data_IF_159266772819
#
_entry.id   IF_159266772819
#
_cell.length_a   1.000
_cell.length_b   1.000
_cell.length_c   1.000
_cell.angle_alpha   90.00
_cell.angle_beta   90.00
_cell.angle_gamma   90.00
#
_symmetry.space_group_name_H-M   'P 1'
#
loop_
_entity.id
_entity.type
_entity.pdbx_description
1 polymer ?
#
# COMPACT_ATOMS: atom_id res chain seq x y z
N UNK A 1 52.97 8.61 -48.37
CA UNK A 1 51.94 8.83 -47.71
C UNK A 1 51.34 7.33 -47.47
N UNK A 2 51.17 6.57 -48.06
CA UNK A 2 50.99 4.68 -48.03
C UNK A 2 51.92 4.10 -46.89
N UNK A 3 53.50 4.59 -46.62
CA UNK A 3 54.08 3.75 -46.01
C UNK A 3 53.84 4.51 -44.35
N UNK A 4 53.68 5.76 -44.36
CA UNK A 4 53.18 6.41 -43.62
C UNK A 4 51.92 6.34 -42.73
N UNK A 5 51.01 5.81 -43.27
CA UNK A 5 49.78 5.43 -42.60
C UNK A 5 50.26 3.78 -42.23
N UNK A 6 50.85 2.97 -42.89
CA UNK A 6 51.06 1.82 -42.38
C UNK A 6 51.53 1.82 -41.06
N UNK A 7 52.47 2.55 -41.24
CA UNK A 7 53.76 2.61 -39.91
C UNK A 7 53.03 3.38 -38.95
N UNK A 8 51.84 4.31 -38.75
CA UNK A 8 50.79 4.89 -37.78
C UNK A 8 49.75 3.55 -37.55
N UNK A 9 49.31 3.05 -38.62
CA UNK A 9 48.40 1.97 -37.92
C UNK A 9 49.07 0.32 -36.92
N UNK A 10 50.84 0.45 -37.51
CA UNK A 10 51.03 -0.30 -36.88
C UNK A 10 51.53 -0.13 -35.48
N UNK A 11 51.72 1.11 -35.08
CA UNK A 11 52.59 1.54 -33.69
C UNK A 11 51.05 1.67 -32.70
N UNK A 12 49.44 2.58 -33.77
CA UNK A 12 48.23 2.11 -32.93
C UNK A 12 48.03 0.54 -32.87
N UNK A 13 48.21 -0.02 -33.26
CA UNK A 13 48.10 -1.81 -32.61
C UNK A 13 49.16 -2.30 -32.00
N UNK A 14 50.23 -1.79 -31.74
CA UNK A 14 51.18 -2.07 -30.41
C UNK A 14 50.49 -1.22 -28.86
N UNK A 15 50.24 -0.08 -29.09
CA UNK A 15 49.56 0.97 -27.82
C UNK A 15 48.22 0.38 -27.55
N UNK A 16 47.47 -0.13 -28.71
CA UNK A 16 46.00 -0.77 -28.11
C UNK A 16 46.11 -2.09 -27.54
N UNK A 17 47.48 -3.07 -27.85
CA UNK A 17 48.00 -4.41 -27.21
C UNK A 17 48.08 -4.11 -25.78
N UNK A 18 49.19 -3.38 -25.86
CA UNK A 18 49.61 -2.84 -24.52
C UNK A 18 49.03 -2.21 -23.56
N UNK A 19 47.90 -1.27 -23.77
CA UNK A 19 46.77 -1.62 -22.79
C UNK A 19 46.03 -2.15 -21.77
N UNK A 20 46.33 -1.23 -20.87
CA UNK A 20 45.82 -2.43 -19.60
C UNK A 20 44.75 -1.35 -18.49
N UNK A 21 43.98 -0.76 -19.07
CA UNK A 21 43.32 0.80 -18.65
C UNK A 21 42.62 0.91 -19.60
N UNK A 22 41.36 1.44 -19.42
CA UNK A 22 40.47 1.90 -20.18
C UNK A 22 40.77 3.32 -20.38
N UNK A 23 41.42 3.82 -19.47
CA UNK A 23 42.27 5.78 -19.26
C UNK A 23 43.45 5.71 -20.59
N UNK A 24 44.13 4.21 -20.83
CA UNK A 24 45.12 4.04 -21.46
C UNK A 24 44.65 4.26 -23.06
N UNK A 25 43.61 3.21 -23.13
CA UNK A 25 42.79 2.98 -24.68
C UNK A 25 42.42 4.85 -25.16
N UNK A 26 41.66 5.12 -24.09
CA UNK A 26 41.45 6.70 -24.65
C UNK A 26 42.53 7.41 -24.80
N UNK A 27 43.68 7.34 -24.14
CA UNK A 27 44.76 8.48 -24.40
C UNK A 27 45.05 8.01 -26.00
N UNK A 28 45.20 6.52 -26.41
CA UNK A 28 45.60 6.06 -27.82
C UNK A 28 44.17 6.29 -28.67
N UNK A 29 43.50 6.36 -28.33
CA UNK A 29 42.17 6.60 -29.19
C UNK A 29 41.93 8.57 -29.51
N UNK A 30 42.68 9.47 -28.71
CA UNK A 30 43.01 10.70 -28.84
C UNK A 30 44.09 10.67 -29.92
N UNK A 31 44.94 10.17 -29.48
CA UNK A 31 46.26 10.08 -30.28
C UNK A 31 46.81 9.72 -31.71
N UNK A 32 45.83 8.66 -32.04
CA UNK A 32 45.18 8.36 -33.54
C UNK A 32 44.47 8.61 -33.83
N UNK A 33 43.09 8.45 -33.40
CA UNK A 33 41.64 9.25 -34.06
C UNK A 33 41.35 10.11 -33.40
N UNK A 34 41.93 11.06 -32.61
CA UNK A 34 40.70 12.41 -32.23
C UNK A 34 41.17 13.83 -32.92
N UNK A 35 40.75 14.70 -32.24
CA UNK A 35 40.43 15.80 -33.54
C UNK A 35 42.05 16.07 -34.01
N UNK A 36 42.95 16.25 -33.19
CA UNK A 36 44.29 16.00 -33.59
C UNK A 36 45.35 15.07 -33.19
N UNK A 37 44.86 13.83 -33.64
CA UNK A 37 45.18 12.75 -33.95
C UNK A 37 45.86 12.26 -35.08
N UNK A 38 46.88 11.58 -35.00
CA UNK A 38 48.14 11.32 -36.45
C UNK A 38 47.29 10.84 -37.14
N UNK A 39 46.05 10.16 -37.44
CA UNK A 39 45.64 9.39 -38.43
C UNK A 39 44.70 10.94 -38.91
N UNK A 40 44.28 11.89 -38.28
CA UNK A 40 42.95 12.76 -38.47
C UNK A 40 43.92 14.11 -38.99
N UNK A 41 45.09 14.08 -38.47
CA UNK A 41 45.79 15.24 -39.79
C UNK A 41 46.58 14.75 -40.44
N UNK A 42 46.62 13.41 -40.84
CA UNK A 42 46.80 12.96 -42.65
C UNK A 42 45.57 13.10 -43.01
N UNK A 43 44.63 13.00 -42.90
CA UNK A 43 43.30 13.53 -43.90
C UNK A 43 43.21 14.97 -44.31
N UNK A 44 44.05 15.56 -43.14
CA UNK A 44 43.89 17.54 -43.72
C UNK A 44 45.33 17.08 -44.58
N UNK A 45 45.60 16.46 -45.16
CA UNK A 45 47.39 16.67 -45.51
C UNK A 45 46.71 16.04 -47.55
N UNK A 46 45.49 15.60 -47.44
CA UNK A 46 45.21 14.86 -48.49
C UNK A 46 45.06 15.58 -49.84
N UNK A 47 44.95 17.19 -49.04
CA UNK A 47 44.24 17.76 -50.58
C UNK A 47 46.43 18.40 -51.06
N UNK A 48 47.23 18.11 -50.83
CA UNK A 48 48.57 18.21 -51.21
C UNK A 48 49.42 17.08 -51.87
N UNK A 49 48.04 15.97 -51.80
CA UNK A 49 48.49 14.80 -52.75
C UNK A 49 47.94 14.77 -54.32
N UNK A 50 49.20 14.17 -55.47
CA UNK A 50 48.30 14.67 -56.56
C UNK A 50 46.62 13.81 -56.90
N UNK A 51 45.88 14.73 -57.43
CA UNK A 51 44.47 14.68 -57.69
C UNK A 51 43.85 13.48 -58.34
N UNK A 52 44.74 12.15 -58.72
CA UNK A 52 44.49 10.76 -59.09
C UNK A 52 44.54 9.74 -58.00
N UNK A 53 45.40 9.86 -57.25
CA UNK A 53 45.33 9.69 -55.71
C UNK A 53 44.24 9.82 -54.27
N UNK A 54 44.06 10.58 -54.92
CA UNK A 54 43.22 11.25 -53.61
C UNK A 54 41.91 10.38 -53.06
N UNK A 55 41.11 9.50 -54.33
CA UNK A 55 40.43 8.76 -53.54
C UNK A 55 40.86 7.80 -53.30
N UNK A 56 42.01 7.05 -53.98
CA UNK A 56 42.64 6.03 -53.17
C UNK A 56 43.37 6.28 -51.56
N UNK A 57 43.70 7.61 -51.30
CA UNK A 57 44.53 7.93 -50.10
C UNK A 57 43.35 7.50 -49.17
N UNK A 58 42.24 8.74 -49.39
CA UNK A 58 41.08 8.51 -48.89
C UNK A 58 40.45 7.46 -48.23
N UNK A 59 40.48 6.68 -48.61
CA UNK A 59 39.85 5.10 -48.81
C UNK A 59 40.50 4.18 -47.22
N UNK A 60 42.26 4.72 -47.81
CA UNK A 60 42.57 4.11 -47.12
C UNK A 60 43.01 4.30 -45.54
N UNK A 61 42.78 5.51 -45.43
CA UNK A 61 43.03 6.14 -44.33
C UNK A 61 41.34 6.30 -43.29
N UNK A 62 40.45 5.88 -44.22
CA UNK A 62 39.22 5.58 -43.59
C UNK A 62 39.12 4.00 -42.97
N UNK A 63 39.93 3.21 -43.99
CA UNK A 63 39.69 1.99 -43.29
C UNK A 63 40.62 1.92 -42.08
N UNK A 64 42.10 2.31 -42.24
CA UNK A 64 43.22 2.83 -40.97
C UNK A 64 42.35 2.90 -39.52
N UNK A 65 41.72 3.86 -39.64
CA UNK A 65 40.32 4.56 -38.98
C UNK A 65 39.79 3.61 -38.02
N UNK A 66 38.77 3.20 -39.27
CA UNK A 66 37.89 1.88 -38.96
C UNK A 66 38.51 0.83 -37.95
N UNK A 67 39.67 0.25 -38.69
CA UNK A 67 40.58 -0.72 -37.87
C UNK A 67 41.06 -0.80 -36.24
N UNK A 68 41.77 0.97 -36.44
CA UNK A 68 41.67 1.58 -34.98
C UNK A 68 40.96 1.16 -33.78
N UNK A 69 39.53 2.01 -34.42
CA UNK A 69 38.38 2.21 -33.86
C UNK A 69 37.61 1.03 -33.16
N UNK A 70 38.22 -0.55 -34.09
CA UNK A 70 37.57 -1.57 -33.99
C UNK A 70 38.42 -2.40 -33.42
N UNK A 71 39.48 -2.26 -32.91
CA UNK A 71 40.78 -3.08 -32.17
C UNK A 71 40.63 -2.54 -30.88
N UNK A 72 40.29 -1.10 -30.31
CA UNK A 72 40.28 -0.41 -29.40
C UNK A 72 38.82 -0.41 -28.38
N UNK A 73 37.58 -1.13 -29.16
CA UNK A 73 36.59 -1.60 -28.55
C UNK A 73 36.69 -2.96 -28.51
N UNK A 74 37.12 -3.65 -29.08
CA UNK A 74 37.64 -5.28 -28.55
C UNK A 74 38.29 -5.45 -27.28
N UNK A 75 39.48 -4.05 -27.92
CA UNK A 75 40.59 -4.66 -26.04
C UNK A 75 39.56 -4.08 -25.37
N UNK A 76 38.77 -3.00 -25.44
CA UNK A 76 37.84 -2.34 -24.02
C UNK A 76 37.04 -3.18 -23.97
N UNK A 77 36.27 -4.68 -24.34
CA UNK A 77 35.66 -5.36 -23.79
C UNK A 77 36.14 -6.68 -23.71
N UNK A 78 37.87 -6.73 -23.99
CA UNK A 78 38.13 -7.74 -22.81
C UNK A 78 38.71 -6.81 -21.69
N UNK A 79 39.25 -6.02 -21.56
CA UNK A 79 40.00 -5.58 -20.50
C UNK A 79 38.22 -5.66 -19.59
N UNK A 80 37.44 -5.09 -20.01
CA UNK A 80 35.95 -5.17 -19.32
C UNK A 80 35.85 -6.84 -18.75
N UNK A 81 35.98 -8.00 -19.34
CA UNK A 81 35.50 -9.22 -18.57
C UNK A 81 36.42 -9.42 -17.96
N UNK A 82 37.51 -8.98 -18.24
CA UNK A 82 38.87 -9.17 -16.63
C UNK A 82 38.62 -8.50 -15.99
N UNK A 83 38.04 -7.46 -15.60
CA UNK A 83 37.56 -6.93 -14.35
C UNK A 83 36.32 -7.40 -14.01
N UNK A 84 35.82 -8.62 -14.73
CA UNK A 84 34.32 -8.92 -13.89
C UNK A 84 35.13 -10.09 -13.65
N UNK A 85 35.67 -10.95 -13.77
CA UNK A 85 36.28 -12.25 -13.34
C UNK A 85 36.28 -12.03 -11.88
N UNK A 86 35.73 -12.91 -11.36
CA UNK A 86 35.55 -13.28 -10.07
C UNK A 86 36.83 -13.57 -9.27
N UNK A 87 37.01 -13.18 -8.20
CA UNK A 87 38.32 -13.30 -7.43
C UNK A 87 38.60 -14.84 -7.30
N UNK A 88 39.51 -15.39 -7.14
CA UNK A 88 40.03 -16.93 -7.15
C UNK A 88 39.39 -16.86 -5.61
N UNK A 89 39.44 -15.68 -4.53
CA UNK A 89 39.19 -15.98 -3.02
C UNK A 89 37.96 -15.57 -2.84
N UNK A 90 36.94 -15.70 -4.30
CA UNK A 90 35.58 -15.23 -4.12
C UNK A 90 34.94 -16.89 -4.13
N UNK A 91 34.31 -17.29 -2.83
CA UNK A 91 33.72 -18.58 -2.12
C UNK A 91 32.68 -18.29 -2.82
N UNK A 92 31.96 -18.92 -4.02
CA UNK A 92 30.33 -18.77 -4.67
C UNK A 92 29.54 -19.79 -3.77
N UNK A 93 29.99 -20.46 -3.15
CA UNK A 93 29.42 -21.78 -2.27
C UNK A 93 29.16 -20.92 -1.15
N UNK A 94 28.93 -20.18 -0.30
CA UNK A 94 28.63 -19.53 0.73
C UNK A 94 27.75 -18.75 0.08
N UNK A 95 26.27 -18.50 0.83
CA UNK A 95 24.95 -18.17 0.87
C UNK A 95 24.93 -16.56 1.00
N UNK A 96 24.46 -15.78 0.11
CA UNK A 96 24.50 -14.19 0.00
C UNK A 96 23.42 -14.41 1.30
N UNK A 97 23.36 -13.20 1.62
CA UNK A 97 22.68 -12.34 2.54
C UNK A 97 21.81 -11.77 1.80
N UNK A 98 20.59 -12.63 1.94
CA UNK A 98 18.78 -12.37 1.38
C UNK A 98 18.77 -11.21 1.85
N UNK A 99 18.05 -10.27 0.87
CA UNK A 99 16.90 -9.06 1.91
C UNK A 99 16.48 -9.52 2.67
N UNK A 100 16.03 -9.04 3.40
CA UNK A 100 14.53 -9.68 4.54
C UNK A 100 13.57 -9.05 3.44
N UNK A 101 12.63 -9.91 3.43
CA UNK A 101 11.45 -9.65 2.60
C UNK A 101 10.62 -8.80 3.44
N UNK A 102 9.83 -7.82 3.25
CA UNK A 102 8.73 -7.54 3.47
C UNK A 102 7.85 -8.39 4.03
N UNK A 103 6.76 -7.84 4.53
CA UNK A 103 5.43 -8.00 5.20
C UNK A 103 4.36 -7.09 5.40
N UNK A 104 3.00 -7.47 4.46
CA UNK A 104 2.19 -6.42 5.38
C UNK A 104 1.65 -6.37 6.91
N UNK A 105 1.02 -5.60 7.21
CA UNK A 105 0.94 -4.89 8.40
C UNK A 105 -0.11 -5.75 8.83
N UNK A 106 -0.52 -6.02 9.74
CA UNK A 106 -1.10 -7.73 10.55
C UNK A 106 -3.06 -6.76 10.61
N UNK A 107 -3.09 -5.42 10.61
CA UNK A 107 -4.13 -5.03 10.49
C UNK A 107 -4.80 -4.99 8.87
N UNK A 108 -3.93 -4.88 8.13
CA UNK A 108 -3.98 -4.82 6.40
C UNK A 108 -4.05 -6.60 6.55
N UNK A 109 -3.48 -7.10 6.97
CA UNK A 109 -3.89 -8.81 6.33
C UNK A 109 -5.10 -8.79 7.23
N UNK A 110 -5.32 -8.70 8.01
CA UNK A 110 -7.19 -8.85 8.41
C UNK A 110 -7.94 -8.18 7.71
N UNK A 111 -7.66 -6.79 7.22
CA UNK A 111 -8.43 -6.14 6.08
C UNK A 111 -8.90 -7.08 4.60
N UNK A 112 -8.10 -7.80 4.48
CA UNK A 112 -7.82 -8.32 3.08
C UNK A 112 -8.42 -9.96 3.27
N UNK A 113 -8.17 -10.31 5.01
CA UNK A 113 -8.95 -11.50 4.90
C UNK A 113 -10.55 -11.21 4.97
N UNK A 114 -11.12 -10.09 5.47
CA UNK A 114 -12.51 -9.66 5.69
C UNK A 114 -12.96 -9.43 4.47
N UNK A 115 -12.30 -9.02 3.62
CA UNK A 115 -12.27 -8.47 2.11
C UNK A 115 -12.96 -9.72 1.30
N UNK A 116 -11.87 -10.81 1.48
CA UNK A 116 -12.17 -11.66 0.83
C UNK A 116 -13.12 -12.75 1.22
N UNK A 117 -13.93 -12.25 2.42
CA UNK A 117 -14.70 -13.25 3.28
C UNK A 117 -15.84 -12.45 2.84
N UNK A 118 -15.93 -11.06 3.05
CA UNK A 118 -17.10 -10.79 2.66
C UNK A 118 -17.59 -10.44 0.76
N UNK A 119 -16.56 -10.11 -0.11
CA UNK A 119 -16.48 -10.77 -1.67
C UNK A 119 -17.33 -12.08 -1.80
N UNK A 120 -16.67 -13.08 -1.18
CA UNK A 120 -17.41 -14.77 -0.95
C UNK A 120 -18.81 -15.05 -0.70
N UNK A 121 -19.55 -13.87 -0.08
CA UNK A 121 -21.12 -13.46 0.34
C UNK A 121 -21.75 -12.46 -0.74
N UNK A 122 -20.81 -12.29 -1.51
CA UNK A 122 -21.11 -11.53 -2.77
C UNK A 122 -21.12 -9.52 -2.12
N UNK A 123 -19.96 -9.16 -1.59
CA UNK A 123 -20.52 -8.17 -1.21
C UNK A 123 -19.54 -7.42 -1.89
N UNK A 124 -19.83 -5.86 -2.20
CA UNK A 124 -18.64 -5.03 -2.88
C UNK A 124 -17.88 -4.36 -1.84
N UNK A 125 -16.44 -4.00 -1.93
CA UNK A 125 -15.78 -3.41 -0.72
C UNK A 125 -15.43 -1.68 -1.82
N UNK A 126 -15.91 -0.83 -0.51
CA UNK A 126 -16.16 0.44 -1.14
C UNK A 126 -15.24 1.11 -0.33
N UNK A 127 -14.59 2.20 -0.86
CA UNK A 127 -13.80 3.00 -0.21
C UNK A 127 -14.50 4.88 -0.27
N UNK A 128 -14.07 5.11 0.67
CA UNK A 128 -14.60 6.79 1.09
C UNK A 128 -13.41 7.72 1.85
N UNK A 129 -13.43 8.83 1.42
CA UNK A 129 -12.11 10.14 1.59
C UNK A 129 -12.17 10.02 3.29
N UNK A 130 -11.21 10.52 4.20
CA UNK A 130 -11.12 10.43 5.45
C UNK A 130 -12.04 11.55 6.31
N UNK A 131 -12.09 13.08 5.18
CA UNK A 131 -12.66 13.76 5.61
C UNK A 131 -14.04 13.86 5.44
N UNK A 132 -14.84 14.09 6.41
CA UNK A 132 -16.37 14.48 6.03
C UNK A 132 -16.84 15.93 7.03
N UNK A 133 -18.01 15.68 6.13
CA UNK A 133 -19.11 16.88 6.73
C UNK A 133 -19.94 16.58 8.37
N UNK A 134 -19.82 17.35 9.30
CA UNK A 134 -21.09 17.37 10.15
C UNK A 134 -21.95 16.49 9.84
N UNK A 135 -23.10 17.02 8.75
CA UNK A 135 -24.01 16.45 8.24
C UNK A 135 -24.16 14.86 8.00
N UNK A 136 -22.98 14.49 7.22
CA UNK A 136 -22.46 12.95 7.13
C UNK A 136 -22.08 11.72 8.51
N UNK A 137 -21.29 12.84 9.43
CA UNK A 137 -20.62 12.15 10.25
C UNK A 137 -22.39 11.87 11.47
N UNK A 138 -22.70 13.08 11.55
CA UNK A 138 -23.70 12.76 12.79
C UNK A 138 -25.14 13.12 12.15
N UNK A 139 -25.83 14.03 11.44
CA UNK A 139 -27.15 14.78 11.25
C UNK A 139 -27.92 13.44 10.44
N UNK A 140 -27.12 12.97 9.75
CA UNK A 140 -27.44 11.74 8.36
C UNK A 140 -27.66 10.77 9.27
N UNK A 141 -27.00 10.23 10.41
CA UNK A 141 -26.78 9.17 10.92
C UNK A 141 -28.30 9.70 12.39
N UNK A 142 -29.29 10.08 12.19
CA UNK A 142 -30.50 10.07 13.34
C UNK A 142 -29.62 11.11 14.55
N UNK A 143 -28.57 11.91 14.38
CA UNK A 143 -27.83 12.34 15.81
C UNK A 143 -28.64 13.63 15.87
N UNK A 144 -29.13 13.88 16.75
CA UNK A 144 -29.81 15.28 16.81
C UNK A 144 -28.57 16.24 17.44
N UNK A 145 -28.96 17.34 17.34
CA UNK A 145 -27.85 18.75 17.81
C UNK A 145 -27.42 18.66 18.80
N UNK A 146 -28.17 18.46 20.01
CA UNK A 146 -27.61 18.22 21.37
C UNK A 146 -27.71 17.05 22.08
N UNK A 147 -27.48 15.97 21.15
CA UNK A 147 -27.14 14.58 21.77
C UNK A 147 -25.77 14.55 22.61
N UNK A 148 -25.71 13.76 23.56
CA UNK A 148 -24.80 13.27 24.52
C UNK A 148 -23.60 12.61 23.83
N UNK A 149 -24.28 11.26 22.88
CA UNK A 149 -23.14 11.13 22.28
C UNK A 149 -22.54 12.26 20.89
N UNK A 150 -23.06 12.66 20.57
CA UNK A 150 -22.37 13.71 19.62
C UNK A 150 -21.14 13.97 20.25
N UNK A 151 -21.53 14.90 21.53
CA UNK A 151 -19.96 15.64 22.37
C UNK A 151 -19.40 14.57 22.85
N UNK A 152 -19.37 12.89 22.60
CA UNK A 152 -18.92 12.30 24.07
C UNK A 152 -17.64 11.61 22.01
N UNK A 153 -18.05 11.96 21.10
CA UNK A 153 -17.39 11.65 20.10
C UNK A 153 -16.04 12.62 20.12
N UNK A 154 -15.20 12.67 20.30
CA UNK A 154 -14.31 13.40 20.43
C UNK A 154 -13.64 13.78 18.89
N UNK A 155 -13.79 14.85 18.45
CA UNK A 155 -14.05 14.77 16.79
C UNK A 155 -12.95 16.00 16.68
N UNK A 156 -11.96 15.51 15.43
CA UNK A 156 -11.27 16.33 14.85
C UNK A 156 -11.71 17.22 14.38
N UNK A 157 -12.40 18.76 14.23
CA UNK A 157 -12.48 19.29 12.92
C UNK A 157 -11.55 19.91 12.63
N UNK A 158 -11.47 20.24 11.25
CA UNK A 158 -10.39 21.26 10.56
C UNK A 158 -10.42 22.54 10.66
N UNK A 159 -9.55 22.93 10.87
CA UNK A 159 -9.33 24.71 11.22
C UNK A 159 -9.70 25.28 9.77
N UNK A 160 -10.74 26.30 10.36
CA UNK A 160 -11.44 26.91 9.05
C UNK A 160 -12.36 26.60 8.35
N UNK A 161 -12.93 25.88 8.74
CA UNK A 161 -14.06 24.54 8.42
C UNK A 161 -14.84 24.33 9.65
N UNK A 162 -14.90 24.90 10.92
CA UNK A 162 -15.43 24.42 12.33
C UNK A 162 -16.63 25.54 12.41
N UNK A 163 -16.84 25.84 11.61
CA UNK A 163 -18.24 27.35 11.35
C UNK A 163 -18.74 27.09 10.37
N UNK A 164 -20.01 27.57 10.47
CA UNK A 164 -20.98 27.33 9.20
C UNK A 164 -22.40 26.30 9.15
N UNK A 165 -22.59 26.17 7.95
CA UNK A 165 -23.71 24.75 8.03
C UNK A 165 -22.93 23.31 8.54
N UNK A 166 -24.01 22.21 8.82
CA UNK A 166 -23.34 21.00 8.97
C UNK A 166 -23.04 20.78 7.77
N UNK A 167 -23.28 21.36 6.63
CA UNK A 167 -22.24 20.47 5.47
C UNK A 167 -21.23 21.18 5.16
N UNK A 168 -20.89 22.14 5.56
CA UNK A 168 -19.97 22.93 5.63
C UNK A 168 -18.79 23.11 6.18
N UNK A 169 -19.20 22.40 7.75
CA UNK A 169 -18.24 21.96 8.51
C UNK A 169 -17.65 20.76 7.99
N UNK A 170 -16.12 20.64 8.35
CA UNK A 170 -15.72 19.38 7.94
C UNK A 170 -14.52 18.95 9.09
N UNK A 171 -14.75 17.22 8.96
CA UNK A 171 -13.80 16.87 10.18
C UNK A 171 -13.05 15.01 9.66
N UNK A 172 -12.16 15.73 10.23
CA UNK A 172 -11.78 13.44 10.51
C UNK A 172 -12.61 12.86 10.58
N UNK A 173 -13.49 11.76 10.03
CA UNK A 173 -14.43 11.07 10.40
C UNK A 173 -13.93 10.31 11.31
N UNK A 174 -15.12 10.31 12.84
CA UNK A 174 -15.68 9.65 13.36
C UNK A 174 -15.67 8.43 14.09
N UNK A 175 -16.07 8.08 12.53
CA UNK A 175 -16.86 6.12 12.42
C UNK A 175 -16.93 5.92 10.64
N UNK A 176 -17.25 4.89 10.41
CA UNK A 176 -17.48 4.84 9.13
C UNK A 176 -18.96 5.15 8.36
N UNK A 177 -20.05 4.97 9.41
CA UNK A 177 -21.27 4.64 9.22
C UNK A 177 -21.81 6.13 8.45
N UNK A 178 -21.18 7.15 8.31
CA UNK A 178 -21.97 8.46 7.41
C UNK A 178 -21.17 8.22 5.63
N UNK A 179 -19.98 7.38 5.53
CA UNK A 179 -20.15 7.07 4.00
C UNK A 179 -20.61 5.63 3.52
N UNK A 180 -21.72 4.99 3.99
CA UNK A 180 -22.53 4.29 4.15
C UNK A 180 -24.20 4.83 3.57
N UNK A 181 -24.10 6.04 4.07
CA UNK A 181 -25.36 7.26 3.74
C UNK A 181 -25.54 7.88 2.13
N UNK A 182 -23.73 8.10 1.96
CA UNK A 182 -23.06 8.12 0.69
C UNK A 182 -23.43 7.05 -0.12
N UNK A 183 -23.44 6.14 0.20
CA UNK A 183 -22.84 5.14 -0.63
C UNK A 183 -25.07 4.89 -1.40
N UNK A 184 -25.66 4.37 -0.71
CA UNK A 184 -26.96 4.45 -0.66
C UNK A 184 -27.43 5.75 -1.41
N UNK A 185 -27.14 6.43 -0.93
CA UNK A 185 -27.79 7.77 -1.99
C UNK A 185 -27.18 8.12 -3.46
N UNK A 186 -26.13 7.30 -3.69
CA UNK A 186 -25.39 6.90 -5.40
C UNK A 186 -25.76 6.03 -6.12
N UNK A 187 -26.12 4.57 -5.25
CA UNK A 187 -26.09 3.56 -5.67
C UNK A 187 -27.97 3.02 -5.39
N UNK A 188 -28.22 1.66 -6.18
CA UNK A 188 -29.75 1.62 -6.51
C UNK A 188 -29.40 -0.40 -5.69
N UNK A 189 -30.77 -0.08 -4.66
CA UNK A 189 -30.91 -1.28 -3.94
C UNK A 189 -30.92 -2.41 -4.81
N UNK A 190 -31.00 -3.93 -4.03
CA UNK A 190 -29.98 -4.20 -2.89
C UNK A 190 -28.62 -3.94 -2.48
N UNK A 191 -28.33 -3.16 -1.57
CA UNK A 191 -27.45 -3.04 -1.13
C UNK A 191 -26.14 -4.32 -0.22
N UNK A 192 -25.20 -4.41 -0.68
CA UNK A 192 -24.37 -5.42 0.09
C UNK A 192 -22.98 -4.21 -0.25
N UNK A 193 -22.51 -3.93 0.69
CA UNK A 193 -21.15 -3.67 1.14
C UNK A 193 -20.40 -3.55 1.87
N UNK A 194 -19.03 -3.61 1.64
CA UNK A 194 -18.10 -3.50 3.12
C UNK A 194 -17.53 -2.27 2.59
N UNK A 195 -17.09 -1.41 3.65
CA UNK A 195 -15.85 -1.00 3.93
C UNK A 195 -14.93 -0.64 5.12
N UNK A 196 -13.42 -0.75 4.95
CA UNK A 196 -12.46 -1.24 5.46
C UNK A 196 -12.24 0.35 5.72
N UNK A 197 -11.79 1.66 6.78
CA UNK A 197 -10.86 2.46 6.58
C UNK A 197 -10.22 2.96 8.09
N UNK A 198 -9.55 4.72 7.91
CA UNK A 198 -9.61 4.46 9.20
C UNK A 198 -10.43 5.74 10.17
N UNK A 199 -10.34 5.96 11.27
CA UNK A 199 -11.33 6.73 11.66
C UNK A 199 -10.29 7.55 12.90
N UNK A 200 -10.96 8.57 13.92
CA UNK A 200 -9.95 9.38 14.39
C UNK A 200 -10.55 9.68 15.96
N UNK A 201 -10.82 9.95 16.70
CA UNK A 201 -11.33 10.02 18.18
C UNK A 201 -10.36 10.93 18.68
N UNK A 202 -10.47 12.17 18.86
CA UNK A 202 -9.43 12.83 20.13
C UNK A 202 -9.84 12.49 21.71
N UNK A 203 -9.62 11.13 21.81
CA UNK A 203 -9.81 10.73 22.84
C UNK A 203 -8.47 10.27 23.67
N UNK A 204 -7.40 9.63 25.02
CA UNK A 204 -6.56 9.68 25.03
C UNK A 204 -6.01 8.51 24.98
N UNK A 205 -4.63 8.10 24.46
CA UNK A 205 -4.21 7.14 24.03
C UNK A 205 -4.04 5.68 25.15
N UNK A 206 -4.44 5.06 25.27
CA UNK A 206 -3.90 3.65 26.17
C UNK A 206 -3.64 2.79 25.15
N UNK A 207 -3.32 1.45 26.66
CA UNK A 207 -3.37 -0.09 26.04
C UNK A 207 -4.34 -0.72 25.19
N UNK A 208 -6.09 0.20 24.88
CA UNK A 208 -7.32 -0.17 24.37
C UNK A 208 -7.73 0.45 23.22
N UNK A 209 -7.02 1.88 23.43
CA UNK A 209 -7.43 2.74 22.52
C UNK A 209 -6.60 3.97 22.01
N UNK A 210 -6.74 4.29 20.85
CA UNK A 210 -6.10 5.10 19.67
C UNK A 210 -6.67 6.24 19.26
N UNK A 211 -5.82 7.12 18.84
CA UNK A 211 -6.34 8.12 18.56
C UNK A 211 -7.01 8.35 16.78
N UNK A 212 -6.02 7.34 16.15
CA UNK A 212 -6.23 6.72 14.63
C UNK A 212 -6.60 5.16 14.84
N UNK A 213 -7.56 5.04 14.19
CA UNK A 213 -7.80 3.32 14.46
C UNK A 213 -8.19 3.07 13.12
N UNK A 214 -8.17 2.11 13.19
CA UNK A 214 -9.13 1.33 11.94
C UNK A 214 -10.61 0.48 12.15
N UNK A 215 -11.63 0.69 11.19
CA UNK A 215 -12.74 0.22 11.39
C UNK A 215 -12.83 -0.61 9.98
N UNK A 216 -14.25 -1.78 10.10
CA UNK A 216 -14.24 -2.21 8.80
C UNK A 216 -16.03 -2.38 9.32
N UNK A 217 -16.58 -1.48 8.16
CA UNK A 217 -18.19 -1.82 8.26
C UNK A 217 -18.62 -2.84 7.02
N UNK A 218 -19.66 -3.02 7.03
CA UNK A 218 -21.09 -4.14 6.55
C UNK A 218 -22.62 -3.89 6.64
N UNK A 219 -22.50 -3.00 5.43
CA UNK A 219 -23.98 -3.36 5.97
C UNK A 219 -24.57 -3.69 4.39
N UNK A 220 -26.25 -4.66 5.07
CA UNK A 220 -26.95 -5.25 3.83
C UNK A 220 -27.88 -4.73 4.45
N UNK A 221 -29.04 -4.21 2.78
CA UNK A 221 -30.27 -3.55 2.47
C UNK A 221 -30.91 -4.38 1.40
N UNK A 222 -31.92 -4.85 2.29
CA UNK A 222 -33.20 -5.18 0.92
C UNK A 222 -34.36 -5.19 1.84
N UNK A 223 -35.56 -5.63 1.04
CA UNK A 223 -36.59 -5.80 1.27
C UNK A 223 -36.76 -6.49 2.31
N UNK A 224 -36.56 -7.76 2.85
CA UNK A 224 -37.09 -8.56 3.49
C UNK A 224 -35.52 -9.09 4.38
N UNK A 225 -34.55 -7.92 4.99
CA UNK A 225 -33.86 -8.22 6.07
C UNK A 225 -33.95 -8.28 7.54
N UNK A 226 -33.49 -9.53 7.74
CA UNK A 226 -34.12 -9.98 9.18
C UNK A 226 -33.37 -10.01 10.24
N UNK A 227 -33.50 -9.86 11.54
CA UNK A 227 -32.08 -9.57 12.84
C UNK A 227 -31.66 -11.11 12.35
N UNK A 228 -31.88 -12.19 12.33
CA UNK A 228 -31.43 -13.31 12.13
C UNK A 228 -30.25 -13.38 11.06
N UNK A 229 -30.51 -12.44 9.76
CA UNK A 229 -29.42 -12.39 9.02
C UNK A 229 -28.35 -12.08 9.43
N UNK A 230 -28.60 -11.02 10.04
CA UNK A 230 -27.46 -10.56 10.69
C UNK A 230 -26.65 -11.35 11.60
N UNK A 231 -27.46 -11.89 12.60
CA UNK A 231 -26.39 -12.92 13.49
C UNK A 231 -25.64 -14.09 12.70
N UNK A 232 -26.47 -14.60 11.16
CA UNK A 232 -25.58 -15.47 10.71
C UNK A 232 -24.09 -14.76 10.19
N UNK A 233 -24.55 -13.72 9.39
CA UNK A 233 -23.21 -12.82 8.82
C UNK A 233 -22.13 -12.50 9.62
N UNK A 234 -22.72 -12.26 11.35
CA UNK A 234 -21.62 -11.68 12.23
C UNK A 234 -21.43 -13.34 12.32
N UNK A 235 -21.67 -14.77 12.90
CA UNK A 235 -21.19 -15.77 13.31
C UNK A 235 -20.20 -16.38 11.98
N UNK A 236 -20.55 -16.04 10.42
CA UNK A 236 -19.88 -16.64 9.58
C UNK A 236 -18.47 -15.55 8.92
N UNK A 237 -18.79 -14.46 9.33
CA UNK A 237 -17.24 -13.56 9.87
C UNK A 237 -16.60 -13.79 10.86
N UNK A 238 -16.76 -14.25 12.00
CA UNK A 238 -15.84 -14.15 13.05
C UNK A 238 -15.37 -16.09 13.28
N UNK A 239 -16.55 -17.04 12.32
CA UNK A 239 -15.75 -18.20 11.91
C UNK A 239 -15.02 -18.29 11.34
N UNK A 240 -14.69 -17.12 9.83
CA UNK A 240 -13.79 -17.39 8.66
C UNK A 240 -12.50 -16.93 9.66
N UNK A 241 -12.77 -15.48 10.35
CA UNK A 241 -11.35 -14.40 10.89
C UNK A 241 -10.76 -15.64 11.72
N UNK A 242 -11.06 -16.55 12.61
CA UNK A 242 -10.17 -17.39 13.63
C UNK A 242 -10.07 -18.86 12.97
N UNK A 243 -10.92 -19.07 11.83
CA UNK A 243 -10.79 -20.46 11.05
C UNK A 243 -11.52 -21.41 12.07
N UNK A 244 -12.53 -21.13 12.85
CA UNK A 244 -12.92 -22.26 14.01
C UNK A 244 -14.63 -21.30 14.28
N UNK A 245 -15.75 -21.96 14.95
CA UNK A 245 -16.47 -21.74 15.08
C UNK A 245 -16.83 -21.06 16.97
N UNK A 246 -16.97 -19.63 16.63
CA UNK A 246 -16.66 -19.13 17.67
C UNK A 246 -18.07 -18.36 18.20
N UNK A 247 -18.22 -18.64 19.58
CA UNK A 247 -19.47 -18.06 20.23
C UNK A 247 -19.52 -16.82 20.76
N UNK A 248 -20.57 -16.00 20.26
CA UNK A 248 -21.48 -14.68 20.09
C UNK A 248 -22.66 -14.89 20.85
N UNK A 249 -22.68 -13.52 21.66
CA UNK A 249 -23.78 -13.24 22.07
C UNK A 249 -23.96 -11.76 21.84
N UNK A 250 -24.90 -11.18 21.66
CA UNK A 250 -25.95 -9.81 21.51
C UNK A 250 -26.64 -9.33 22.58
N UNK A 251 -25.91 -8.00 23.39
CA UNK A 251 -26.71 -7.66 24.21
C UNK A 251 -27.31 -6.43 23.30
N UNK A 252 -28.41 -6.09 24.00
CA UNK A 252 -29.47 -4.36 23.26
C UNK A 252 -27.83 -3.06 23.57
N UNK A 253 -28.07 -2.31 23.19
CA UNK A 253 -27.11 -1.03 23.18
C UNK A 253 -27.97 -0.29 22.19
N UNK A 254 -27.80 1.29 22.70
CA UNK A 254 -28.35 2.24 21.78
C UNK A 254 -27.58 3.46 21.22
N UNK A 255 -27.97 2.81 19.74
CA UNK A 255 -26.94 3.65 18.92
C UNK A 255 -27.89 4.95 18.06
N UNK A 256 -27.70 5.79 17.81
CA UNK A 256 -28.88 7.10 17.33
C UNK A 256 -28.79 6.39 15.88
N UNK A 257 -28.22 5.71 15.09
CA UNK A 257 -28.53 5.79 13.56
C UNK A 257 -28.68 3.79 13.64
N UNK A 258 -28.83 3.40 14.47
CA UNK A 258 -29.50 1.58 14.46
C UNK A 258 -30.74 1.22 15.56
N UNK A 259 -31.64 1.03 15.08
CA UNK A 259 -32.98 0.44 16.00
C UNK A 259 -33.34 -0.56 15.28
N UNK A 260 -33.83 -2.42 15.71
CA UNK A 260 -33.13 -1.88 17.36
C UNK A 260 -31.76 -2.27 17.58
N UNK A 261 -30.67 -1.57 18.19
CA UNK A 261 -29.34 -1.80 18.30
C UNK A 261 -28.41 -2.42 19.26
N UNK A 262 -27.38 -3.18 19.16
CA UNK A 262 -26.79 -4.22 19.37
C UNK A 262 -25.76 -3.94 19.81
N UNK A 263 -25.14 -4.69 20.85
CA UNK A 263 -23.36 -4.81 21.27
C UNK A 263 -22.96 -6.00 21.43
N UNK A 264 -22.28 -6.51 20.38
CA UNK A 264 -21.98 -7.95 20.13
C UNK A 264 -20.60 -8.45 20.54
N UNK A 265 -20.73 -9.21 21.82
CA UNK A 265 -19.67 -9.98 21.95
C UNK A 265 -19.04 -11.21 21.81
N UNK A 266 -17.95 -11.53 21.43
CA UNK A 266 -17.19 -12.98 21.01
C UNK A 266 -16.42 -13.44 22.46
N UNK A 267 -16.73 -14.73 22.70
CA UNK A 267 -15.98 -15.12 23.66
C UNK A 267 -14.51 -14.89 23.50
N UNK A 268 -14.04 -14.75 24.75
CA UNK A 268 -12.54 -14.61 24.32
C UNK A 268 -11.24 -15.12 24.51
N UNK A 269 -10.96 -15.66 23.13
CA UNK A 269 -10.06 -16.24 22.40
C UNK A 269 -8.93 -16.68 23.22
N UNK A 270 -8.24 -15.38 24.54
CA UNK A 270 -7.24 -15.47 24.78
C UNK A 270 -7.40 -16.82 25.95
N UNK A 271 -8.63 -16.53 26.47
CA UNK A 271 -8.99 -17.42 28.31
C UNK A 271 -9.70 -18.61 27.65
N UNK A 272 -10.51 -18.75 26.42
CA UNK A 272 -11.82 -19.46 26.16
C UNK A 272 -12.97 -19.64 27.23
N UNK A 273 -13.33 -18.25 27.50
CA UNK A 273 -14.69 -17.40 28.40
C UNK A 273 -14.09 -18.07 29.85
N UNK A 274 -13.12 -18.20 30.18
CA UNK A 274 -12.87 -18.44 31.73
C UNK A 274 -12.72 -17.12 32.34
N UNK A 275 -12.19 -15.62 31.68
CA UNK A 275 -11.47 -14.58 32.51
C UNK A 275 -10.14 -14.22 32.42
N UNK A 276 -9.31 -13.38 32.08
CA UNK A 276 -8.08 -13.36 31.59
C UNK A 276 -8.60 -11.34 31.84
N UNK A 277 -6.91 -10.88 31.90
CA UNK A 277 -7.02 -9.48 32.02
C UNK A 277 -7.06 -9.09 30.92
N UNK A 278 -7.29 -9.64 29.39
CA UNK A 278 -7.81 -9.07 28.17
C UNK A 278 -9.03 -8.88 28.03
N UNK A 279 -9.47 -10.00 28.45
CA UNK A 279 -11.14 -10.00 28.83
C UNK A 279 -11.52 -9.08 30.25
N UNK A 280 -10.80 -8.25 31.04
CA UNK A 280 -11.00 -8.05 32.51
C UNK A 280 -12.21 -9.03 33.28
N UNK A 281 -11.49 -10.20 33.17
CA UNK A 281 -12.15 -11.12 33.84
C UNK A 281 -13.75 -11.57 33.48
N UNK A 282 -13.93 -10.57 32.41
CA UNK A 282 -15.69 -11.53 32.15
C UNK A 282 -15.60 -12.32 31.02
N UNK A 283 -14.91 -12.69 30.85
CA UNK A 283 -14.85 -14.01 29.28
C UNK A 283 -15.23 -13.89 28.20
N UNK A 284 -15.64 -12.56 28.23
CA UNK A 284 -16.30 -11.96 26.87
C UNK A 284 -15.55 -10.64 26.32
N UNK A 285 -15.84 -10.51 25.46
CA UNK A 285 -15.13 -9.32 24.55
C UNK A 285 -16.00 -8.47 23.88
N UNK A 286 -16.14 -7.35 23.96
CA UNK A 286 -17.08 -6.71 22.85
C UNK A 286 -16.20 -6.74 21.19
N UNK A 287 -16.56 -6.81 20.58
CA UNK A 287 -15.88 -6.24 19.32
C UNK A 287 -16.68 -5.45 17.79
N UNK A 288 -18.30 -5.60 18.02
CA UNK A 288 -18.37 -4.53 17.17
C UNK A 288 -20.32 -4.45 17.58
N UNK A 289 -20.37 -3.24 17.32
CA UNK A 289 -21.79 -2.81 17.39
C UNK A 289 -22.54 -3.45 16.32
N UNK A 290 -23.53 -3.01 16.15
CA UNK A 290 -24.40 -3.60 15.17
C UNK A 290 -26.48 -3.37 15.09
N UNK A 291 -27.30 -3.73 14.80
CA UNK A 291 -28.17 -3.34 14.45
C UNK A 291 -28.94 -2.92 13.15
N UNK A 292 -30.26 -2.98 13.06
CA UNK A 292 -31.09 -2.25 12.15
C UNK A 292 -30.89 -0.68 12.03
N UNK A 293 -30.84 -0.23 10.31
CA UNK A 293 -30.74 1.04 10.34
C UNK A 293 -31.87 1.51 10.74
N UNK A 294 -31.75 2.71 11.57
CA UNK A 294 -32.56 3.60 11.51
C UNK A 294 -33.76 3.97 11.02
N UNK A 295 -34.82 4.14 10.90
CA UNK A 295 -36.01 4.57 9.31
C UNK A 295 -35.56 6.20 9.59
N UNK A 296 -34.89 6.80 10.38
CA UNK A 296 -34.42 7.81 9.80
C UNK A 296 -33.21 8.10 8.54
N UNK A 297 -32.70 7.08 9.01
CA UNK A 297 -30.78 6.76 8.32
C UNK A 297 -31.49 6.16 7.04
N UNK A 298 -32.18 5.64 6.31
CA UNK A 298 -32.55 4.55 5.27
C UNK A 298 -33.73 5.76 4.37
N UNK A 299 -34.49 7.07 5.08
CA UNK A 299 -34.80 8.36 4.56
C UNK A 299 -33.90 9.18 4.20
N UNK A 300 -33.01 9.41 5.15
CA UNK A 300 -31.52 10.20 4.70
C UNK A 300 -30.71 9.48 3.32
N UNK A 301 -30.90 8.53 3.37
CA UNK A 301 -30.48 7.62 2.26
C UNK A 301 -31.39 7.77 0.70
N UNK A 302 -32.21 8.31 1.31
CA UNK A 302 -33.41 8.18 0.19
C UNK A 302 -34.07 6.79 -0.19
N UNK A 303 -34.52 6.07 0.77
CA UNK A 303 -34.66 4.67 0.96
C UNK A 303 -36.49 4.77 1.77
N UNK A 304 -37.43 4.19 1.30
CA UNK A 304 -38.79 3.83 2.12
C UNK A 304 -38.17 2.86 3.18
N UNK A 305 -38.60 3.19 4.39
CA UNK A 305 -38.32 2.22 5.79
C UNK A 305 -39.07 1.58 5.82
N UNK A 306 -40.83 1.38 4.96
CA UNK A 306 -41.24 0.75 4.98
C UNK A 306 -41.68 -0.57 4.03
N UNK A 307 -40.30 -0.34 2.79
CA UNK A 307 -39.59 -1.28 2.03
C UNK A 307 -38.86 -1.90 2.29
N UNK A 308 -38.24 -1.59 2.83
CA UNK A 308 -36.60 -1.59 2.60
C UNK A 308 -35.86 -1.79 4.42
N UNK A 309 -35.21 -2.97 4.55
CA UNK A 309 -34.59 -3.32 6.37
C UNK A 309 -33.74 -3.66 5.91
N UNK A 310 -32.68 -3.81 7.11
CA UNK A 310 -30.85 -4.08 6.62
C UNK A 310 -30.55 -4.40 8.23
N UNK A 311 -29.38 -4.36 8.01
CA UNK A 311 -28.46 -4.79 8.99
C UNK A 311 -26.92 -4.25 9.17
N UNK A 312 -26.45 -3.25 9.96
CA UNK A 312 -24.99 -3.06 10.11
C UNK A 312 -24.34 -3.79 10.90
N UNK A 313 -23.06 -4.29 10.69
CA UNK A 313 -22.00 -4.76 11.57
C UNK A 313 -20.90 -3.53 11.37
N UNK A 314 -20.39 -3.21 12.36
CA UNK A 314 -19.28 -1.88 12.42
C UNK A 314 -17.78 -2.94 13.41
N UNK A 315 -16.76 -3.10 12.97
CA UNK A 315 -15.93 -4.28 13.24
C UNK A 315 -14.79 -3.20 13.94
N UNK A 316 -14.34 -2.89 14.95
CA UNK A 316 -12.84 -2.68 15.50
C UNK A 316 -11.85 -3.19 14.74
N UNK A 317 -10.83 -2.90 13.86
CA UNK A 317 -9.95 -3.97 12.94
C UNK A 317 -9.09 -4.10 14.41
N UNK A 318 -8.61 -3.20 14.77
CA UNK A 318 -7.40 -3.00 15.68
C UNK A 318 -7.32 -4.14 16.93
N UNK A 319 -8.73 -3.96 17.90
CA UNK A 319 -9.09 -4.85 18.61
C UNK A 319 -9.48 -6.49 17.97
N UNK A 320 -9.94 -6.51 16.54
CA UNK A 320 -10.05 -8.03 16.34
C UNK A 320 -8.47 -8.17 16.03
N UNK A 321 -7.27 -7.66 15.73
CA UNK A 321 -6.53 -8.42 15.56
C UNK A 321 -5.57 -9.02 16.77
N UNK A 322 -5.90 -7.60 17.65
CA UNK A 322 -5.29 -7.56 18.97
C UNK A 322 -5.56 -9.69 19.53
N UNK A 323 -6.93 -9.62 19.18
CA UNK A 323 -7.79 -10.92 20.04
C UNK A 323 -6.80 -12.25 19.05
N UNK A 324 -7.00 -12.22 17.36
CA UNK A 324 -6.03 -13.25 16.86
C UNK A 324 -5.30 -13.29 17.18
N UNK A 325 -4.32 -12.56 17.58
CA UNK A 325 -2.51 -12.48 17.83
C UNK A 325 -2.29 -12.67 19.02
N UNK A 326 -3.12 -12.81 20.33
CA UNK A 326 -2.75 -12.34 21.95
C UNK A 326 -2.31 -10.93 22.29
N UNK A 327 -2.47 -9.97 21.10
CA UNK A 327 -1.78 -8.51 21.31
C UNK A 327 -2.57 -8.07 22.69
N UNK A 328 -1.93 -7.55 23.91
CA UNK A 328 -2.41 -6.90 24.88
C UNK A 328 -2.34 -5.20 24.87
N UNK A 329 -1.64 -4.63 23.88
CA UNK A 329 -1.01 -2.90 23.47
C UNK A 329 -1.59 -2.62 22.28
N UNK A 330 -2.80 -1.77 21.90
CA UNK A 330 -3.02 -1.78 20.85
C UNK A 330 -2.22 -0.40 20.19
N UNK A 331 -1.16 0.12 20.92
CA UNK A 331 -0.19 1.25 20.75
C UNK A 331 0.58 0.21 19.47
N UNK A 332 1.17 -0.89 19.70
CA UNK A 332 2.11 -1.83 18.77
C UNK A 332 1.85 -1.64 17.68
N UNK A 333 0.55 -1.58 17.09
CA UNK A 333 0.55 -1.68 15.61
C UNK A 333 0.97 -0.34 15.49
N UNK A 334 0.55 0.85 15.87
CA UNK A 334 0.98 2.05 15.32
C UNK A 334 2.09 2.93 15.91
N UNK A 335 3.24 2.05 16.22
CA UNK A 335 5.09 2.16 17.24
C UNK A 335 5.71 2.41 16.22
N UNK A 336 5.55 1.63 15.03
CA UNK A 336 6.75 1.37 13.84
C UNK A 336 7.59 0.53 14.26
N UNK A 337 7.58 0.07 15.11
CA UNK A 337 8.68 -1.00 15.66
C UNK A 337 8.79 -2.43 15.08
N UNK A 338 9.90 -2.52 14.02
CA UNK A 338 10.55 -3.72 13.06
C UNK A 338 10.11 -4.86 13.88
N UNK A 339 10.98 -4.61 15.33
CA UNK A 339 10.64 -5.93 16.27
C UNK A 339 9.17 -7.11 16.02
N UNK A 340 8.55 -6.00 16.10
CA UNK A 340 7.01 -6.18 16.61
C UNK A 340 6.77 -6.72 15.25
N UNK A 341 6.29 -5.61 13.82
CA UNK A 341 6.05 -6.04 12.88
C UNK A 341 6.63 -7.13 12.14
N UNK A 342 7.99 -7.46 12.40
CA UNK A 342 8.48 -8.78 11.82
C UNK A 342 7.95 -9.81 12.31
N UNK A 343 6.98 -10.22 13.34
CA UNK A 343 6.18 -11.35 13.58
C UNK A 343 5.06 -11.48 12.68
N UNK A 344 4.34 -10.75 11.91
CA UNK A 344 3.31 -10.99 11.08
C UNK A 344 4.06 -11.49 9.75
N UNK A 345 5.05 -11.69 9.28
CA UNK A 345 5.90 -12.21 7.84
C UNK A 345 4.49 -13.21 7.55
#
# INVERSE_FOLDING_TARGET
MKDKINSILSEAKGKISDAVSEGELQNVKSAYIGKQGSLSLLMKEIPTVDVALRPEMGKLLNQAKNEVKDLIDEKRMELKLKASEVSPDFDCSVPGILPTGGGLHPITQMCYDLNDTFRSMGFEVFEEDEITSEMYAFDKLNFPPNHPARESMDTYWLEGHDSGSTNEKLCLRPHLTGGSVRYMQTHKPPYRFVYPGRVYRNETTDSHHERAFFQYEALIVDKDIKFTDGKVMIQSILSKVFGRDVPVRMRSGFFPFVEPGFEIDMECQVCGGKGCSVCKHVGWIEVMPGGSPHPNVLRAAGLDPDEYTGFYVNIGLDRLVMMRYGVDDVRLFHSGDLRFLRQFR
#
